data_IF_870537746779
#
_entry.id   IF_870537746779
#
_cell.length_a   1.000
_cell.length_b   1.000
_cell.length_c   1.000
_cell.angle_alpha   90.00
_cell.angle_beta   90.00
_cell.angle_gamma   90.00
#
_symmetry.space_group_name_H-M   'P 1'
#
loop_
_entity.id
_entity.type
_entity.pdbx_description
1 polymer ?
#
# COMPACT_ATOMS: atom_id res chain seq x y z
N UNK A 1 5.73 -8.16 -5.82
CA UNK A 1 7.03 -8.00 -5.30
C UNK A 1 7.71 -8.59 -4.23
N UNK A 2 8.66 -8.65 -4.46
CA UNK A 2 9.75 -9.78 -3.47
C UNK A 2 9.04 -9.99 -2.50
N UNK A 3 9.24 -8.44 -2.10
CA UNK A 3 8.54 -8.24 -0.11
C UNK A 3 7.00 -8.91 0.19
N UNK A 4 6.55 -9.47 -0.93
CA UNK A 4 5.17 -9.75 -0.46
C UNK A 4 5.45 -11.30 -0.25
N UNK A 5 6.15 -11.75 -0.92
CA UNK A 5 6.63 -12.98 -0.87
C UNK A 5 7.18 -13.28 0.61
N UNK A 6 8.13 -12.50 0.97
CA UNK A 6 8.96 -12.64 1.96
C UNK A 6 8.46 -12.53 3.46
N UNK A 7 7.19 -11.28 3.11
CA UNK A 7 6.65 -11.19 4.23
C UNK A 7 5.74 -12.22 5.13
N UNK A 8 5.62 -13.58 3.88
CA UNK A 8 4.44 -14.39 4.26
C UNK A 8 5.52 -15.57 5.09
N UNK A 9 6.77 -15.27 4.77
CA UNK A 9 7.59 -16.69 5.30
C UNK A 9 8.50 -16.22 6.36
N UNK A 10 7.67 -16.76 7.41
CA UNK A 10 9.00 -16.41 8.78
C UNK A 10 10.18 -16.21 8.93
N UNK A 11 10.69 -16.97 8.24
CA UNK A 11 12.49 -17.02 8.21
C UNK A 11 12.85 -15.94 7.04
N UNK A 12 12.40 -15.10 6.32
CA UNK A 12 12.33 -13.92 5.45
C UNK A 12 12.16 -13.03 6.05
N UNK A 13 10.89 -13.17 6.56
CA UNK A 13 10.46 -11.53 6.74
C UNK A 13 11.47 -10.43 7.66
N UNK A 14 12.20 -10.92 8.20
CA UNK A 14 12.65 -9.34 9.31
C UNK A 14 14.16 -9.98 9.17
N UNK A 15 14.47 -10.98 7.59
CA UNK A 15 16.21 -11.15 7.65
C UNK A 15 16.64 -9.68 6.81
N UNK A 16 17.71 -9.97 6.59
CA UNK A 16 18.86 -9.29 5.51
C UNK A 16 18.23 -9.50 4.08
N UNK A 17 17.73 -10.58 4.10
CA UNK A 17 17.16 -10.44 2.27
C UNK A 17 16.26 -9.43 1.90
N UNK A 18 15.26 -9.15 3.03
CA UNK A 18 14.07 -8.39 3.29
C UNK A 18 14.59 -6.88 3.41
N UNK A 19 15.16 -6.68 4.09
CA UNK A 19 15.99 -5.36 4.43
C UNK A 19 17.11 -4.90 2.69
N UNK A 20 17.64 -6.33 2.10
CA UNK A 20 18.07 -5.99 0.53
C UNK A 20 17.18 -5.46 -0.44
N UNK A 21 16.11 -5.78 -0.65
CA UNK A 21 15.22 -6.32 -1.09
C UNK A 21 14.08 -4.69 -1.02
N UNK A 22 14.32 -3.98 -0.06
CA UNK A 22 13.89 -2.45 0.50
C UNK A 22 14.80 -1.75 -0.02
N UNK A 23 16.12 -2.12 -0.43
CA UNK A 23 17.03 -1.12 -0.82
C UNK A 23 16.18 -0.01 -2.09
N UNK A 24 15.99 -0.88 -3.20
CA UNK A 24 15.90 -0.52 -4.17
C UNK A 24 14.64 0.78 -4.25
N UNK A 25 13.27 0.26 -3.67
CA UNK A 25 12.59 1.20 -3.13
C UNK A 25 12.76 2.26 -2.49
N UNK A 26 13.80 2.10 -1.67
CA UNK A 26 14.36 3.33 -0.92
C UNK A 26 15.24 4.35 -2.30
N UNK A 27 15.84 3.49 -2.25
CA UNK A 27 16.63 4.26 -3.46
C UNK A 27 15.77 5.11 -4.50
N UNK A 28 14.55 4.70 -4.99
CA UNK A 28 13.13 5.15 -5.95
C UNK A 28 12.68 6.38 -5.68
N UNK A 29 12.77 6.49 -4.25
CA UNK A 29 11.99 7.50 -3.30
C UNK A 29 13.06 8.64 -3.08
N UNK A 30 14.07 8.54 -3.02
CA UNK A 30 15.35 9.40 -2.31
C UNK A 30 15.58 9.77 -4.27
N UNK A 31 15.51 8.99 -5.03
CA UNK A 31 16.13 9.90 -6.44
C UNK A 31 15.36 10.97 -7.20
N UNK A 32 14.25 11.15 -6.77
CA UNK A 32 13.71 12.36 -6.84
C UNK A 32 12.71 12.14 -8.37
N UNK A 33 13.20 11.25 -8.97
CA UNK A 33 12.63 11.01 -10.65
C UNK A 33 11.06 9.99 -10.46
N UNK A 34 10.25 10.53 -11.38
CA UNK A 34 9.10 9.58 -11.75
C UNK A 34 9.33 8.28 -12.24
N UNK A 35 10.28 7.51 -11.85
CA UNK A 35 10.29 6.07 -12.29
C UNK A 35 9.03 5.42 -12.50
N UNK A 36 8.59 4.83 -13.31
CA UNK A 36 7.18 4.37 -13.14
C UNK A 36 6.32 4.33 -11.90
N UNK A 37 5.84 6.20 -12.13
CA UNK A 37 5.20 6.96 -11.36
C UNK A 37 5.27 6.75 -9.70
N UNK A 38 6.35 6.16 -9.35
CA UNK A 38 6.29 6.02 -8.25
C UNK A 38 6.62 7.56 -6.88
N UNK A 39 5.74 7.17 -5.86
CA UNK A 39 5.63 8.22 -4.86
C UNK A 39 5.15 10.10 -5.53
N UNK A 40 4.85 10.24 -6.73
CA UNK A 40 4.98 11.25 -7.51
C UNK A 40 3.28 11.61 -8.43
N UNK A 41 3.16 10.29 -8.83
CA UNK A 41 1.97 10.50 -9.46
C UNK A 41 0.50 10.20 -9.06
N UNK A 42 -0.70 11.06 -9.09
CA UNK A 42 -1.82 10.55 -8.87
C UNK A 42 -2.41 9.39 -8.90
N UNK A 43 -1.84 8.74 -10.20
CA UNK A 43 -2.00 7.17 -10.37
C UNK A 43 -1.38 6.20 -9.48
N UNK A 44 0.01 6.72 -8.93
CA UNK A 44 1.03 6.00 -7.79
C UNK A 44 -0.18 6.24 -6.58
N UNK A 45 -1.08 6.89 -5.98
CA UNK A 45 -1.56 7.23 -4.97
C UNK A 45 -3.21 7.49 -4.80
N UNK A 46 -3.70 5.79 -5.36
CA UNK A 46 -4.65 5.46 -5.74
C UNK A 46 -5.36 4.50 -4.60
N UNK A 47 -6.60 4.25 -4.24
CA UNK A 47 -7.32 3.45 -3.53
C UNK A 47 -7.96 2.65 -5.18
N UNK A 48 -6.85 1.37 -5.30
CA UNK A 48 -7.27 0.85 -6.02
C UNK A 48 -7.37 -0.59 -6.27
N UNK A 49 -7.45 -1.57 -6.24
CA UNK A 49 -7.38 -3.28 -6.58
C UNK A 49 -8.18 -4.12 -7.46
N UNK A 50 -8.22 -4.82 -7.81
CA UNK A 50 -6.88 -5.76 -7.47
C UNK A 50 -5.36 -5.22 -7.51
N UNK A 51 -4.66 -5.63 -6.90
CA UNK A 51 -3.15 -5.53 -6.74
C UNK A 51 -2.13 -5.94 -8.02
N UNK A 52 -2.71 -5.06 -9.36
CA UNK A 52 -2.15 -5.73 -10.64
C UNK A 52 -0.56 -5.25 -10.60
N UNK A 53 -0.84 -3.67 -10.20
CA UNK A 53 0.09 -2.92 -10.27
C UNK A 53 0.41 -2.57 -8.74
N UNK A 54 2.05 -2.04 -8.92
CA UNK A 54 2.52 -1.64 -7.64
C UNK A 54 1.97 -0.24 -7.29
N UNK A 55 0.90 0.24 -6.46
CA UNK A 55 0.61 1.61 -5.88
C UNK A 55 0.51 1.63 -4.80
N UNK A 56 0.44 2.96 -4.14
CA UNK A 56 0.16 3.29 -3.06
C UNK A 56 -0.11 2.06 -1.97
N UNK A 57 -1.88 1.77 -2.12
CA UNK A 57 -2.26 0.92 -1.32
C UNK A 57 -1.65 -0.23 -1.28
N UNK A 58 -0.73 -1.45 -2.78
CA UNK A 58 -0.55 -2.41 -2.91
C UNK A 58 0.94 -2.45 -1.82
N UNK A 59 1.85 -1.28 -1.84
CA UNK A 59 2.97 -1.10 -1.46
C UNK A 59 2.19 -0.70 0.25
N UNK A 60 1.44 0.44 0.80
CA UNK A 60 1.42 0.25 2.37
C UNK A 60 1.27 -1.03 2.61
N UNK A 61 -0.15 -2.11 2.11
CA UNK A 61 0.26 -3.37 2.75
C UNK A 61 0.86 -4.27 2.98
N UNK A 62 1.89 -4.31 1.60
CA UNK A 62 3.55 -4.92 2.26
C UNK A 62 4.09 -4.98 2.91
N UNK A 63 4.79 -3.50 2.84
CA UNK A 63 5.58 -2.81 3.58
C UNK A 63 5.28 -2.57 5.17
N UNK A 64 4.14 -2.15 5.62
CA UNK A 64 3.33 -2.46 6.63
C UNK A 64 3.49 -3.29 7.54
N UNK A 65 4.07 -4.87 6.92
CA UNK A 65 4.05 -6.18 7.65
C UNK A 65 5.02 -6.43 8.28
N UNK A 66 6.11 -5.46 8.11
CA UNK A 66 7.72 -5.72 8.53
C UNK A 66 7.65 -5.24 9.38
N UNK A 67 8.50 -5.29 10.73
CA UNK A 67 8.71 -4.70 11.97
C UNK A 67 9.85 -3.04 11.60
N UNK A 68 10.83 -4.01 11.19
CA UNK A 68 12.21 -3.20 10.57
C UNK A 68 11.65 -1.47 9.57
N UNK A 69 11.03 -1.80 8.93
CA UNK A 69 10.23 -0.54 8.11
C UNK A 69 9.25 0.35 9.11
N UNK A 70 8.78 -0.04 10.03
CA UNK A 70 7.82 1.23 11.09
C UNK A 70 8.11 2.48 11.08
N UNK A 71 9.24 2.50 11.06
CA UNK A 71 9.59 4.30 11.04
C UNK A 71 9.94 4.71 9.73
N UNK A 72 10.50 3.74 8.84
CA UNK A 72 10.36 4.82 7.44
C UNK A 72 10.06 5.41 6.86
N UNK A 73 10.23 6.48 6.69
CA UNK A 73 9.89 7.81 6.04
C UNK A 73 8.71 7.53 4.38
N UNK A 74 8.58 6.51 4.02
CA UNK A 74 8.05 5.81 2.75
C UNK A 74 6.92 5.61 3.36
N UNK A 75 6.80 4.38 4.53
CA UNK A 75 5.62 3.93 5.10
C UNK A 75 5.19 4.59 5.95
N UNK A 76 5.31 6.09 7.01
CA UNK A 76 4.79 7.51 7.02
C UNK A 76 4.44 7.49 6.45
N UNK A 77 4.89 8.02 5.24
CA UNK A 77 3.76 8.67 4.04
C UNK A 77 2.65 7.66 3.54
N UNK A 78 3.15 6.71 3.32
CA UNK A 78 1.99 5.65 2.78
C UNK A 78 0.43 5.37 4.21
N UNK A 79 1.11 5.59 5.10
CA UNK A 79 0.35 5.33 6.43
C UNK A 79 -0.85 6.60 6.57
N UNK A 80 0.00 7.67 6.19
CA UNK A 80 -0.69 9.32 6.18
C UNK A 80 -1.76 9.46 5.39
N UNK A 81 -1.25 9.11 4.06
CA UNK A 81 -2.37 9.41 3.11
C UNK A 81 -3.42 7.98 2.86
N UNK A 82 -3.01 6.79 3.67
CA UNK A 82 -4.48 6.11 4.02
C UNK A 82 -5.28 6.91 5.09
N UNK A 83 -5.12 7.51 5.81
CA UNK A 83 -5.80 8.08 7.18
C UNK A 83 -6.51 9.45 6.73
N UNK A 84 -5.67 10.16 5.58
CA UNK A 84 -6.60 10.78 4.93
C UNK A 84 -7.13 11.13 3.89
N UNK A 85 -7.38 9.83 3.44
CA UNK A 85 -8.37 8.84 2.34
C UNK A 85 -9.63 9.17 3.08
N UNK A 86 -9.39 8.48 4.38
CA UNK A 86 -10.96 8.00 5.12
C UNK A 86 -11.72 9.31 4.94
N UNK A 87 -13.23 8.88 4.46
CA UNK A 87 -14.24 9.47 4.72
C UNK A 87 -14.96 9.56 6.24
N UNK A 88 -15.70 10.67 6.30
CA UNK A 88 -16.53 11.05 7.50
C UNK A 88 -16.71 9.85 8.51
N UNK A 89 -17.94 9.07 7.44
CA UNK A 89 -18.42 7.67 8.49
C UNK A 89 -17.01 6.44 8.92
N UNK A 90 -15.76 7.32 8.33
CA UNK A 90 -14.58 5.36 8.28
C UNK A 90 -14.47 4.88 7.56
N UNK A 91 -15.33 5.17 6.29
CA UNK A 91 -14.59 4.15 5.19
C UNK A 91 -14.04 4.83 4.17
N UNK A 92 -14.24 4.36 2.89
CA UNK A 92 -12.95 4.48 1.94
C UNK A 92 -13.33 4.15 0.63
N UNK A 93 -13.54 5.29 -0.19
CA UNK A 93 -13.79 5.08 -1.76
C UNK A 93 -12.70 5.01 -2.95
N UNK A 94 -12.86 3.53 -3.62
CA UNK A 94 -12.12 3.69 -4.82
C UNK A 94 -11.78 4.67 -5.65
N UNK A 95 -10.32 5.79 -5.33
CA UNK A 95 -10.24 6.53 -6.13
C UNK A 95 -9.82 6.28 -7.81
N UNK A 96 -9.42 4.53 -8.20
CA UNK A 96 -9.13 4.20 -9.48
C UNK A 96 -9.87 2.59 -9.68
N UNK A 97 -10.09 2.30 -10.54
CA UNK A 97 -10.80 1.10 -11.17
C UNK A 97 -10.01 0.17 -12.33
N UNK A 98 -9.81 -1.00 -12.27
CA UNK A 98 -9.34 -1.55 -13.40
C UNK A 98 -10.53 -2.07 -14.55
N UNK A 99 -10.69 -1.61 -15.58
CA UNK A 99 -11.45 -1.15 -16.40
C UNK A 99 -12.38 -2.95 -16.34
N UNK A 100 -11.30 -3.46 -16.75
CA UNK A 100 -11.49 -5.30 -16.98
C UNK A 100 -12.45 -5.98 -15.60
N UNK A 101 -12.70 -5.22 -14.90
CA UNK A 101 -12.87 -5.35 -13.97
C UNK A 101 -14.14 -4.52 -12.75
N UNK A 102 -14.77 -3.58 -14.21
CA UNK A 102 -15.67 -3.01 -13.89
C UNK A 102 -17.42 -2.95 -13.10
N UNK A 103 -17.22 -4.43 -13.50
CA UNK A 103 -18.70 -5.10 -12.69
C UNK A 103 -18.25 -6.04 -11.76
N UNK A 104 -17.42 -5.84 -10.90
CA UNK A 104 -16.91 -6.31 -9.64
C UNK A 104 -17.54 -5.68 -8.88
N UNK A 105 -17.57 -6.39 -7.10
CA UNK A 105 -17.97 -5.69 -6.25
C UNK A 105 -16.95 -4.40 -5.98
N UNK A 106 -15.73 -4.46 -5.96
CA UNK A 106 -14.43 -3.82 -5.79
C UNK A 106 -14.33 -2.46 -6.89
N UNK A 107 -15.21 -2.29 -7.98
CA UNK A 107 -14.97 -2.01 -9.16
C UNK A 107 -15.91 -0.35 -9.09
N UNK A 108 -16.74 -0.01 -8.25
CA UNK A 108 -17.77 1.21 -8.53
C UNK A 108 -16.55 2.03 -7.86
N UNK A 109 -17.15 3.07 -8.17
CA UNK A 109 -16.46 4.39 -8.21
C UNK A 109 -17.70 5.58 -7.25
N UNK A 110 -17.14 6.23 -6.60
CA UNK A 110 -18.26 7.18 -5.88
C UNK A 110 -19.35 6.81 -4.72
N UNK A 111 -18.54 5.39 -4.51
CA UNK A 111 -19.68 5.07 -2.99
C UNK A 111 -18.70 4.40 -1.95
N UNK A 112 -18.34 4.48 -0.83
CA UNK A 112 -17.53 4.12 -0.15
C UNK A 112 -17.35 2.34 -0.17
N UNK A 113 -16.73 1.70 -0.62
CA UNK A 113 -16.67 -0.09 -0.92
C UNK A 113 -16.26 -0.90 0.21
N UNK A 114 -17.08 -1.71 0.35
CA UNK A 114 -16.67 -2.57 1.63
C UNK A 114 -15.11 -3.02 1.60
N UNK A 115 -14.95 -3.61 0.19
CA UNK A 115 -13.02 -4.21 0.23
C UNK A 115 -12.23 -3.42 0.19
N UNK A 116 -12.47 -2.15 -0.20
CA UNK A 116 -11.55 -1.19 -0.17
C UNK A 116 -10.95 -0.44 1.85
N UNK A 117 -12.51 -0.40 2.12
CA UNK A 117 -12.60 -0.21 3.63
C UNK A 117 -11.85 -1.21 4.29
N UNK A 118 -11.98 -2.51 4.39
CA UNK A 118 -11.51 -3.65 4.53
C UNK A 118 -9.77 -3.54 4.86
N UNK A 119 -9.73 -3.58 3.61
CA UNK A 119 -7.64 -3.45 3.02
C UNK A 119 -7.09 -2.09 4.31
N UNK A 120 -7.94 -1.01 3.72
CA UNK A 120 -7.23 0.47 4.56
C UNK A 120 -7.27 -0.01 6.09
N UNK A 121 -8.80 -0.89 6.68
CA UNK A 121 -8.30 -1.06 8.33
C UNK A 121 -7.34 -1.90 8.44
N UNK A 122 -7.57 -2.67 7.79
CA UNK A 122 -5.95 -4.30 7.85
C UNK A 122 -5.00 -3.45 7.61
N UNK A 123 -4.40 -2.65 7.01
CA UNK A 123 -3.23 -1.83 6.76
C UNK A 123 -3.15 -1.14 8.16
N UNK A 124 -3.85 -0.32 8.39
CA UNK A 124 -3.61 0.53 9.90
C UNK A 124 -3.42 -0.42 10.94
N UNK A 125 -4.35 -1.49 11.58
CA UNK A 125 -4.19 -2.32 12.55
C UNK A 125 -3.02 -2.73 12.75
N UNK A 126 -2.29 -3.38 10.79
CA UNK A 126 -1.07 -3.63 10.91
C UNK A 126 -0.04 -3.04 11.20
N UNK A 127 -0.20 -1.64 11.21
CA UNK A 127 0.70 -0.80 11.45
C UNK A 127 1.09 -0.63 12.35
N UNK A 128 -0.20 -0.05 13.37
CA UNK A 128 0.07 0.68 14.82
C UNK A 128 -0.90 -0.55 15.85
N UNK A 129 -0.80 -1.95 15.65
CA UNK A 129 -0.71 -2.66 16.46
C UNK A 129 0.58 -3.70 16.93
N UNK A 130 1.73 -2.52 16.13
CA UNK A 130 2.56 -3.63 16.36
C UNK A 130 3.67 -3.32 17.22
N UNK A 131 3.23 -4.89 18.39
CA UNK A 131 4.10 -4.41 19.70
C UNK A 131 5.49 -4.53 19.53
#
# INVERSE_FOLDING_TARGET
>A
MALDVFSKVPELKESEYSRFAFEPIRFHKDYGKTLYYFGRSKKFWTLKYPDVWYNALYMADVLSRFEFLKDEPLVKDLIKWIVESQTEPGTYEPTSVFIEYKDWDFSYKKEPLPWITFLCCRILKQYYDKN
#
